data_IF_039152446231
#
_entry.id   IF_039152446231
#
_cell.length_a   1.000
_cell.length_b   1.000
_cell.length_c   1.000
_cell.angle_alpha   90.00
_cell.angle_beta   90.00
_cell.angle_gamma   90.00
#
_symmetry.space_group_name_H-M   'P 1'
#
loop_
_entity.id
_entity.type
_entity.pdbx_description
1 polymer ?
#
# COMPACT_ATOMS: atom_id res chain seq x y z
N UNK A 1 13.76 -8.26 5.23
CA UNK A 1 13.42 -7.20 4.66
C UNK A 1 12.15 -6.59 5.52
N UNK A 2 11.85 -4.85 5.76
CA UNK A 2 10.69 -4.36 6.39
C UNK A 2 9.80 -3.95 5.50
N UNK A 3 8.40 -4.48 5.00
CA UNK A 3 7.36 -4.42 4.33
C UNK A 3 6.30 -3.19 5.31
N UNK A 4 5.85 -2.76 3.97
CA UNK A 4 4.61 -2.05 4.15
C UNK A 4 3.68 -2.54 2.87
N UNK A 5 2.54 -2.83 3.57
CA UNK A 5 1.72 -3.06 2.37
C UNK A 5 0.44 -2.43 2.87
N UNK A 6 0.21 -1.18 2.09
CA UNK A 6 -0.53 -0.48 2.16
C UNK A 6 -2.23 -1.12 1.44
N UNK A 7 -2.81 -1.69 2.18
CA UNK A 7 -4.32 -1.80 1.65
C UNK A 7 -4.65 -3.17 2.21
N UNK A 8 -6.12 -3.89 2.74
CA UNK A 8 -6.15 -5.09 3.28
C UNK A 8 -7.29 -5.90 2.77
N UNK A 9 -7.43 -5.41 1.65
CA UNK A 9 -8.07 -5.95 0.13
C UNK A 9 -7.33 -7.69 -0.26
N UNK A 10 -7.48 -7.91 -1.26
CA UNK A 10 -7.48 -9.97 -1.65
C UNK A 10 -5.58 -9.49 -1.81
N UNK A 11 -5.18 -8.45 -2.63
CA UNK A 11 -4.01 -7.90 -3.39
C UNK A 11 -3.00 -7.57 -2.02
N UNK A 12 -3.30 -6.85 -0.99
CA UNK A 12 -2.23 -6.64 -0.06
C UNK A 12 -2.50 -7.81 1.19
N UNK A 13 -3.48 -8.37 1.02
CA UNK A 13 -3.17 -9.99 1.96
C UNK A 13 -2.38 -10.93 1.13
N UNK A 14 -3.03 -11.65 0.10
CA UNK A 14 -1.96 -11.72 -0.60
C UNK A 14 -0.35 -11.97 -1.12
N UNK A 15 -0.03 -10.92 -1.26
CA UNK A 15 1.23 -10.30 -1.25
C UNK A 15 2.04 -10.33 0.04
N UNK A 16 1.07 -9.80 0.86
CA UNK A 16 2.03 -9.56 2.48
C UNK A 16 2.29 -10.96 3.03
N UNK A 17 0.96 -11.75 3.17
CA UNK A 17 1.23 -13.73 3.37
C UNK A 17 2.09 -14.19 2.54
N UNK A 18 2.71 -13.47 1.16
CA UNK A 18 3.99 -13.99 0.68
C UNK A 18 4.93 -13.26 1.25
N UNK A 19 5.31 -12.65 1.52
CA UNK A 19 6.37 -11.75 2.08
C UNK A 19 6.63 -12.42 3.37
N UNK A 20 5.78 -12.81 4.02
CA UNK A 20 5.79 -13.33 6.12
C UNK A 20 6.61 -14.41 5.05
N UNK A 21 6.36 -15.53 4.29
CA UNK A 21 6.32 -16.88 4.19
C UNK A 21 7.83 -16.82 3.64
N UNK A 22 8.29 -15.74 3.00
CA UNK A 22 9.85 -16.07 2.88
C UNK A 22 10.72 -14.92 3.53
N UNK A 23 10.07 -15.14 4.63
CA UNK A 23 11.16 -14.50 6.09
C UNK A 23 10.90 -13.59 6.34
N UNK A 24 10.12 -12.32 5.85
CA UNK A 24 10.35 -10.44 5.80
C UNK A 24 9.14 -10.43 7.04
N UNK A 25 9.18 -9.09 7.61
CA UNK A 25 8.62 -8.57 8.17
C UNK A 25 7.62 -7.91 7.66
N UNK A 26 6.06 -7.91 8.24
CA UNK A 26 4.93 -7.19 6.75
C UNK A 26 4.12 -6.65 7.81
N UNK A 27 4.33 -4.88 7.60
CA UNK A 27 2.95 -4.30 8.25
C UNK A 27 2.06 -4.25 7.80
N UNK A 28 0.55 -5.18 7.40
CA UNK A 28 -0.49 -4.96 6.69
C UNK A 28 -0.96 -3.55 6.99
N UNK A 29 -0.72 -1.99 6.46
CA UNK A 29 -1.48 -1.36 6.79
C UNK A 29 -2.85 -0.47 6.04
N UNK A 30 -3.77 -0.23 7.07
CA UNK A 30 -5.06 0.20 6.63
C UNK A 30 -5.71 1.85 7.04
N UNK A 31 -6.48 2.68 7.21
CA UNK A 31 -6.80 3.88 7.39
C UNK A 31 -7.10 3.60 8.68
N UNK A 32 -7.44 2.83 9.78
CA UNK A 32 -7.53 2.29 10.88
C UNK A 32 -6.81 1.52 12.05
N UNK A 33 -6.26 1.52 12.74
CA UNK A 33 -5.36 0.89 13.53
C UNK A 33 -6.63 -0.89 13.85
N UNK A 34 -7.33 -0.71 13.96
CA UNK A 34 -8.52 -1.86 14.37
C UNK A 34 -8.91 -2.17 13.28
N UNK A 35 -8.72 -2.22 12.07
CA UNK A 35 -9.13 -2.77 10.77
C UNK A 35 -9.39 -4.44 11.36
N UNK A 36 -10.41 -5.01 11.03
CA UNK A 36 -10.76 -6.30 11.35
C UNK A 36 -10.12 -7.21 10.05
N UNK A 37 -9.90 -6.75 8.94
CA UNK A 37 -9.23 -7.45 7.97
C UNK A 37 -7.71 -7.48 8.14
N UNK A 38 -7.22 -6.37 8.40
CA UNK A 38 -5.29 -6.46 9.07
C UNK A 38 -5.67 -7.03 10.46
N UNK A 39 -6.37 -7.15 11.39
CA UNK A 39 -5.89 -7.36 12.47
C UNK A 39 -5.72 -9.15 12.48
N UNK A 40 -7.15 -9.44 11.67
CA UNK A 40 -7.66 -11.00 11.45
C UNK A 40 -5.95 -11.71 10.42
N UNK A 41 -5.57 -11.13 9.06
CA UNK A 41 -4.80 -11.17 8.47
C UNK A 41 -3.02 -11.32 9.53
N UNK A 42 -2.92 -10.76 10.23
CA UNK A 42 -1.86 -10.71 11.52
C UNK A 42 -1.73 -11.78 12.24
N UNK A 43 -2.95 -12.15 12.80
CA UNK A 43 -2.90 -13.53 13.24
C UNK A 43 -2.30 -14.69 12.57
N UNK A 44 -2.66 -14.88 11.32
CA UNK A 44 -2.99 -15.92 10.48
C UNK A 44 -1.47 -15.99 9.83
N UNK A 45 -1.11 -14.82 9.50
CA UNK A 45 0.23 -14.86 8.42
C UNK A 45 1.19 -15.59 9.15
N UNK A 46 1.32 -15.16 10.35
CA UNK A 46 2.73 -15.73 11.36
C UNK A 46 3.60 -14.79 12.20
N UNK A 47 4.71 -15.12 12.50
CA UNK A 47 5.40 -14.10 13.27
C UNK A 47 5.85 -13.08 12.85
N UNK A 48 6.23 -12.74 11.16
CA UNK A 48 6.53 -11.83 10.75
C UNK A 48 4.86 -10.73 10.56
N UNK A 49 4.29 -11.07 10.62
CA UNK A 49 3.17 -10.22 10.35
C UNK A 49 2.19 -9.15 11.56
N UNK A 50 2.41 -8.10 11.04
CA UNK A 50 1.77 -7.19 11.79
C UNK A 50 1.03 -6.28 11.47
N UNK A 51 -0.14 -5.38 11.68
CA UNK A 51 -1.26 -4.63 11.40
C UNK A 51 -1.10 -3.22 11.76
N UNK A 52 -1.56 -2.11 11.57
CA UNK A 52 -1.28 -0.94 11.50
C UNK A 52 -2.30 0.25 10.93
N UNK A 53 -1.93 1.13 11.23
CA UNK A 53 -2.66 2.58 10.36
C UNK A 53 -1.56 2.48 8.73
N UNK A 54 -1.75 3.57 8.10
CA UNK A 54 -0.80 3.33 7.06
C UNK A 54 0.67 4.66 7.40
N UNK A 55 0.31 5.59 8.37
CA UNK A 55 1.68 5.85 9.36
C UNK A 55 2.55 4.77 10.10
N UNK A 56 1.44 4.12 10.81
CA UNK A 56 2.39 2.91 11.40
C UNK A 56 3.08 1.80 10.77
N UNK A 57 2.57 1.00 9.24
CA UNK A 57 3.02 0.85 8.47
C UNK A 57 4.04 1.08 7.37
N UNK A 58 4.56 2.59 7.53
CA UNK A 58 5.32 3.20 6.59
C UNK A 58 6.51 3.54 7.49
N UNK A 59 6.05 4.01 8.77
CA UNK A 59 7.38 4.44 9.52
C UNK A 59 8.37 3.51 9.80
N UNK A 60 8.56 2.18 9.98
CA UNK A 60 9.57 0.65 10.07
C UNK A 60 9.94 0.26 8.94
N UNK A 61 8.98 1.08 7.28
CA UNK A 61 9.38 -0.50 6.44
C UNK A 61 10.73 0.66 5.63
N UNK A 62 11.22 -0.59 4.60
CA UNK A 62 12.23 -0.38 3.84
C UNK A 62 11.61 0.20 2.28
N UNK A 63 10.69 -0.81 2.73
CA UNK A 63 9.78 -0.78 1.50
C UNK A 63 8.51 -0.96 1.05
N UNK A 64 7.74 -0.11 0.64
CA UNK A 64 6.35 0.37 0.37
C UNK A 64 5.40 -0.39 -0.26
N UNK A 65 4.76 -1.26 -0.45
CA UNK A 65 3.69 -1.84 -1.56
C UNK A 65 2.44 -0.65 -1.74
N UNK A 66 1.91 -0.60 -2.67
CA UNK A 66 0.83 0.35 -2.54
C UNK A 66 -0.23 -0.64 -2.87
N UNK A 67 -1.19 -1.14 -2.56
CA UNK A 67 -2.07 -2.20 -2.77
C UNK A 67 -3.59 -1.61 -2.39
N UNK A 68 -4.20 -0.06 -2.58
CA UNK A 68 -5.19 -0.09 -2.64
C UNK A 68 -5.75 0.71 -3.29
N UNK A 69 -6.72 0.69 -3.68
CA UNK A 69 -7.18 1.06 -5.42
C UNK A 69 -6.58 2.50 -5.38
N UNK A 70 -6.27 2.70 -6.69
CA UNK A 70 -5.50 4.05 -7.75
C UNK A 70 -6.06 5.08 -7.55
N UNK A 71 -7.23 5.59 -7.45
CA UNK A 71 -7.83 6.49 -7.60
C UNK A 71 -7.73 7.05 -5.80
N UNK A 72 -7.25 6.19 -4.68
CA UNK A 72 -6.97 6.47 -3.49
C UNK A 72 -5.80 6.20 -2.93
N UNK A 73 -4.55 6.18 -4.23
CA UNK A 73 -3.62 5.88 -4.16
C UNK A 73 -2.34 7.00 -3.14
N UNK A 74 -3.03 8.71 -3.67
CA UNK A 74 -2.43 9.64 -2.71
C UNK A 74 -2.60 9.71 -1.63
N UNK A 75 -3.53 9.91 -1.38
CA UNK A 75 -4.63 9.54 0.01
C UNK A 75 -4.08 8.97 0.97
N UNK A 76 -3.58 7.50 0.60
CA UNK A 76 -3.36 6.48 1.27
C UNK A 76 -1.78 6.99 1.55
N UNK A 77 -1.03 7.51 0.57
CA UNK A 77 0.58 7.91 0.97
C UNK A 77 0.60 9.28 1.38
N UNK A 78 -0.36 9.77 1.50
CA UNK A 78 -0.28 10.91 2.45
C UNK A 78 -0.35 10.75 3.80
N UNK A 79 -1.41 9.78 3.99
CA UNK A 79 -1.79 9.50 5.22
C UNK A 79 -0.83 8.42 5.77
N UNK A 80 0.26 7.53 4.70
CA UNK A 80 1.73 7.59 5.38
C UNK A 80 2.51 8.30 5.54
N UNK A 81 2.39 9.58 5.58
CA UNK A 81 3.18 10.75 5.55
C UNK A 81 4.63 10.62 5.03
N UNK A 82 4.98 11.89 4.75
CA UNK A 82 5.89 12.34 3.22
C UNK A 82 7.35 11.74 3.82
N UNK A 83 7.35 12.26 5.23
CA UNK A 83 8.82 12.18 6.17
C UNK A 83 8.88 10.53 5.70
N UNK A 84 8.21 9.52 6.12
CA UNK A 84 8.10 8.10 6.15
C UNK A 84 8.70 7.29 5.17
N UNK A 85 8.68 8.17 4.04
CA UNK A 85 8.05 7.62 2.89
C UNK A 85 9.66 8.11 1.67
N UNK A 86 10.34 8.99 2.24
CA UNK A 86 11.66 9.65 1.88
C UNK A 86 12.20 8.54 1.68
N UNK A 87 13.21 8.61 -0.03
CA UNK A 87 14.27 7.80 0.06
C UNK A 87 13.96 6.27 -0.02
N UNK A 88 12.88 5.76 0.77
CA UNK A 88 12.06 4.61 0.76
C UNK A 88 11.81 4.07 -0.99
N UNK A 89 11.78 2.79 -1.39
CA UNK A 89 11.46 1.78 -2.52
C UNK A 89 10.05 1.96 -2.30
N UNK A 90 9.39 2.24 -3.27
CA UNK A 90 7.80 2.26 -3.32
C UNK A 90 7.40 0.96 -4.53
N UNK A 91 6.49 0.58 -4.41
CA UNK A 91 6.10 -0.81 -5.28
C UNK A 91 4.68 -0.14 -5.50
N UNK A 92 4.35 0.68 -6.74
CA UNK A 92 2.67 0.81 -7.27
C UNK A 92 1.90 -0.60 -7.99
N UNK A 93 1.26 -1.10 -7.10
CA UNK A 93 0.23 -2.61 -7.73
C UNK A 93 -1.53 -1.94 -7.96
N UNK A 94 -1.61 -0.71 -7.67
CA UNK A 94 -2.89 -0.20 -7.68
C UNK A 94 -3.22 -0.05 -9.35
N UNK A 95 -4.54 -0.04 -9.41
CA UNK A 95 -5.23 0.46 -11.09
C UNK A 95 -6.02 1.63 -10.45
N UNK A 96 -6.34 2.61 -11.54
CA UNK A 96 -6.72 3.87 -11.15
C UNK A 96 -8.34 3.42 -11.79
N UNK A 97 -8.95 2.07 -11.00
CA UNK A 97 -10.67 1.86 -11.56
C UNK A 97 -11.62 2.87 -11.14
N UNK A 98 -12.16 3.21 -12.00
CA UNK A 98 -13.66 3.82 -11.85
C UNK A 98 -14.46 3.30 -12.37
N UNK A 99 -15.90 3.18 -11.86
CA UNK A 99 -16.85 2.83 -12.34
C UNK A 99 -17.65 4.35 -12.85
N UNK A 100 -18.81 4.41 -14.25
CA UNK A 100 -19.11 5.27 -14.47
C UNK A 100 -20.37 4.71 -15.16
N UNK A 101 -21.52 4.93 -15.46
CA UNK A 101 -22.66 4.39 -15.74
C UNK A 101 -22.67 2.82 -16.04
N UNK A 102 -22.18 2.14 -14.80
CA UNK A 102 -22.34 0.74 -15.05
C UNK A 102 -20.95 0.17 -15.40
N UNK A 103 -20.07 0.37 -16.20
CA UNK A 103 -18.45 0.40 -16.85
C UNK A 103 -17.42 1.15 -16.07
N UNK A 104 -16.48 -0.03 -16.10
CA UNK A 104 -15.11 0.26 -15.84
C UNK A 104 -14.40 1.20 -16.99
N UNK A 105 -13.97 2.24 -16.07
CA UNK A 105 -13.10 3.28 -16.47
C UNK A 105 -11.66 3.54 -15.65
N UNK A 106 -10.61 3.88 -16.72
CA UNK A 106 -9.52 4.51 -15.91
C UNK A 106 -9.78 5.80 -15.74
N UNK A 107 -9.23 5.96 -14.26
CA UNK A 107 -9.31 7.44 -14.41
C UNK A 107 -8.12 7.82 -12.86
N UNK A 108 -7.38 7.97 -13.01
CA UNK A 108 -6.59 8.80 -14.23
C UNK A 108 -5.85 8.04 -15.61
N UNK A 109 -6.52 8.74 -16.80
CA UNK A 109 -6.10 7.62 -18.07
C UNK A 109 -5.51 8.93 -19.38
N UNK A 110 -4.88 8.17 -19.91
CA UNK A 110 -4.07 9.16 -21.47
C UNK A 110 -2.94 9.66 -20.80
N UNK A 111 -3.28 11.35 -20.87
CA UNK A 111 -2.14 12.28 -20.41
C UNK A 111 -1.37 12.61 -19.22
N UNK A 112 -2.15 11.38 -17.88
CA UNK A 112 -1.44 11.21 -16.69
C UNK A 112 -1.96 9.85 -16.20
N UNK A 113 -1.22 9.63 -15.56
CA UNK A 113 -1.63 8.25 -14.96
C UNK A 113 -1.33 8.08 -12.64
N UNK A 114 -1.76 6.99 -12.31
CA UNK A 114 -1.68 7.14 -11.17
C UNK A 114 0.01 6.80 -10.64
N UNK A 115 0.67 6.57 -11.25
CA UNK A 115 2.01 6.39 -11.18
C UNK A 115 2.76 7.92 -11.19
N UNK A 116 2.24 8.63 -12.29
CA UNK A 116 3.02 10.23 -13.20
C UNK A 116 2.64 10.72 -11.60
N UNK A 117 1.32 10.41 -11.30
CA UNK A 117 0.73 11.36 -10.08
C UNK A 117 1.39 10.83 -8.69
N UNK A 118 1.77 9.94 -8.22
CA UNK A 118 2.73 9.23 -7.31
C UNK A 118 3.72 10.18 -7.42
N UNK A 119 4.85 9.86 -8.20
CA UNK A 119 6.11 10.74 -8.75
C UNK A 119 6.33 11.79 -8.62
N UNK A 120 5.55 12.72 -8.50
CA UNK A 120 5.08 13.99 -8.87
C UNK A 120 4.88 14.43 -7.02
N UNK A 121 4.45 13.53 -6.73
CA UNK A 121 3.51 14.19 -5.04
C UNK A 121 4.91 13.51 -4.18
N UNK A 122 5.26 12.07 -4.68
CA UNK A 122 6.48 11.86 -3.33
C UNK A 122 7.92 11.74 -3.62
N UNK A 123 8.94 11.86 -3.01
CA UNK A 123 10.18 11.99 -3.45
C UNK A 123 10.94 10.61 -2.75
N UNK A 124 10.31 9.60 -4.03
CA UNK A 124 11.03 8.19 -3.91
C UNK A 124 12.72 8.27 -4.31
N UNK A 125 13.25 6.88 -4.30
CA UNK A 125 14.36 6.54 -4.84
C UNK A 125 13.47 5.87 -6.50
N UNK A 126 13.81 6.57 -7.64
CA UNK A 126 13.50 6.09 -8.54
C UNK A 126 14.61 5.04 -9.12
N UNK A 127 13.58 3.92 -9.25
CA UNK A 127 14.46 2.82 -10.43
C UNK A 127 14.08 2.89 -11.65
#
# INVERSE_FOLDING_TARGET
MRYAVLGTGVVGRTLGTKLVELGHEVTLGSRAKDNPGALQWAREAGAGARAGTFEDAASTAEVVVVAVGGRVALAALEAAGAANLDGKVLVDVSNPLGFEDGQVRLDPVGSDSTGEQIQRAIRTRAW
#
